data_IF_312967173698
#
_entry.id   IF_312967173698
#
_cell.length_a   1.000
_cell.length_b   1.000
_cell.length_c   1.000
_cell.angle_alpha   90.00
_cell.angle_beta   90.00
_cell.angle_gamma   90.00
#
_symmetry.space_group_name_H-M   'P 1'
#
loop_
_entity.id
_entity.type
_entity.pdbx_description
1 polymer ?
#
# COMPACT_ATOMS: atom_id res chain seq x y z
N UNK A 1 -26.08 15.48 2.76
CA UNK A 1 -24.65 15.82 2.98
C UNK A 1 -24.32 14.20 2.19
N UNK A 2 -24.14 14.06 0.83
CA UNK A 2 -23.47 12.91 0.67
C UNK A 2 -22.05 13.26 0.49
N UNK A 3 -21.47 12.33 1.46
CA UNK A 3 -19.90 12.40 1.39
C UNK A 3 -19.79 11.28 0.54
N UNK A 4 -19.33 11.71 -0.70
CA UNK A 4 -18.69 11.00 -1.73
C UNK A 4 -17.55 10.85 -1.70
N UNK A 5 -17.02 9.83 -0.84
CA UNK A 5 -15.73 9.76 -0.63
C UNK A 5 -15.42 9.13 -2.20
N UNK A 6 -14.51 9.96 -2.75
CA UNK A 6 -13.82 9.55 -3.76
C UNK A 6 -12.88 8.83 -3.59
N UNK A 7 -12.96 7.32 -3.30
CA UNK A 7 -11.99 6.55 -3.31
C UNK A 7 -10.78 6.30 -4.72
N UNK A 8 -10.06 7.87 -5.00
CA UNK A 8 -9.07 7.64 -6.17
C UNK A 8 -8.28 5.86 -5.31
N UNK A 9 -8.94 5.24 -6.71
CA UNK A 9 -8.08 4.24 -7.00
C UNK A 9 -6.76 4.13 -7.06
N UNK A 10 -5.96 3.32 -6.48
CA UNK A 10 -4.63 3.10 -6.29
C UNK A 10 -4.26 2.89 -7.43
N UNK A 11 -3.51 3.72 -8.16
CA UNK A 11 -2.80 3.68 -9.53
C UNK A 11 -1.59 3.00 -9.82
N UNK A 12 -1.63 2.22 -10.95
CA UNK A 12 -0.49 0.73 -11.06
C UNK A 12 0.91 1.74 -11.05
N UNK A 13 1.16 3.45 -11.18
CA UNK A 13 2.06 3.68 -11.13
C UNK A 13 2.47 4.11 -9.27
N UNK A 14 1.49 4.24 -8.97
CA UNK A 14 2.16 3.96 -7.18
C UNK A 14 2.68 2.49 -6.90
N UNK A 15 2.29 2.29 -7.31
CA UNK A 15 2.63 0.25 -7.23
C UNK A 15 3.73 0.00 -8.00
N UNK A 16 4.10 0.77 -9.26
CA UNK A 16 5.40 0.49 -9.92
C UNK A 16 6.68 1.38 -9.25
N UNK A 17 5.78 2.75 -8.69
CA UNK A 17 6.89 3.16 -7.84
C UNK A 17 7.78 2.27 -6.52
N UNK A 18 6.68 1.92 -5.88
CA UNK A 18 7.15 1.08 -4.78
C UNK A 18 7.68 -0.23 -5.22
N UNK A 19 7.43 -0.54 -6.33
CA UNK A 19 7.67 -2.07 -6.51
C UNK A 19 9.41 -2.47 -5.97
N UNK A 20 10.61 -1.75 -6.01
CA UNK A 20 11.84 -1.74 -5.60
C UNK A 20 11.83 -2.01 -4.01
N UNK A 21 10.80 -1.47 -3.50
CA UNK A 21 10.84 -1.73 -1.95
C UNK A 21 10.16 -2.71 -1.42
N UNK A 22 9.10 -3.15 -1.77
CA UNK A 22 7.97 -4.46 -2.05
C UNK A 22 9.48 -5.65 -1.66
N UNK A 23 10.13 -6.07 -3.32
CA UNK A 23 11.26 -6.85 -3.81
C UNK A 23 11.96 -6.74 -2.49
N UNK A 24 12.88 -5.47 -2.31
CA UNK A 24 13.92 -5.50 -1.28
C UNK A 24 13.56 -6.02 0.23
N UNK A 25 12.39 -5.56 0.58
CA UNK A 25 11.95 -6.07 1.71
C UNK A 25 11.52 -7.97 1.47
N UNK A 26 10.54 -8.37 0.78
CA UNK A 26 10.07 -10.03 0.77
C UNK A 26 11.54 -10.85 -0.03
N UNK A 27 12.79 -10.17 0.10
CA UNK A 27 13.89 -10.53 -0.22
C UNK A 27 14.32 -11.01 1.14
N UNK A 28 13.94 -10.27 2.20
CA UNK A 28 14.68 -10.66 3.40
C UNK A 28 13.81 -11.93 4.23
N UNK A 29 12.80 -11.91 3.50
CA UNK A 29 12.04 -13.55 3.89
C UNK A 29 11.94 -14.32 3.09
N UNK A 30 13.54 -14.24 2.32
CA UNK A 30 13.15 -15.72 1.13
C UNK A 30 13.60 -16.93 2.00
N UNK A 31 13.80 -17.25 3.23
CA UNK A 31 14.17 -18.12 4.01
C UNK A 31 13.31 -18.39 4.85
N UNK A 32 12.47 -18.17 4.72
CA UNK A 32 10.80 -18.60 5.36
C UNK A 32 10.41 -19.51 5.03
N UNK A 33 10.70 -20.58 4.35
CA UNK A 33 10.07 -21.86 3.35
C UNK A 33 8.78 -21.32 2.33
N UNK A 34 8.33 -20.19 2.22
CA UNK A 34 7.49 -19.75 1.37
C UNK A 34 8.48 -18.94 -0.09
N UNK A 35 7.64 -19.62 -1.15
CA UNK A 35 8.28 -18.91 -2.57
C UNK A 35 8.54 -17.42 -2.58
N UNK A 36 9.73 -17.37 -3.35
CA UNK A 36 9.77 -15.58 -3.08
C UNK A 36 8.59 -14.66 -3.66
N UNK A 37 8.39 -15.39 -5.32
CA UNK A 37 6.71 -14.83 -5.31
C UNK A 37 5.93 -14.70 -4.62
N UNK A 38 5.52 -15.69 -3.51
CA UNK A 38 4.18 -15.12 -2.95
C UNK A 38 4.76 -14.77 -1.75
N UNK A 39 5.48 -14.27 -1.42
CA UNK A 39 6.46 -13.26 -0.24
C UNK A 39 6.10 -11.94 -1.40
N UNK A 40 6.50 -11.66 -2.37
CA UNK A 40 6.18 -10.32 -3.09
C UNK A 40 4.51 -9.88 -3.14
N UNK A 41 4.08 -10.88 -3.69
CA UNK A 41 2.54 -10.90 -3.62
C UNK A 41 2.07 -10.66 -2.60
N UNK A 42 2.38 -10.81 -1.06
CA UNK A 42 1.96 -10.15 0.27
C UNK A 42 2.28 -8.87 0.39
N UNK A 43 3.54 -8.69 0.31
CA UNK A 43 4.34 -7.76 -0.11
C UNK A 43 3.42 -6.09 -0.78
N UNK A 44 3.05 -6.35 -1.99
CA UNK A 44 2.21 -5.95 -2.66
C UNK A 44 0.15 -5.33 -1.80
N UNK A 45 -0.23 -6.49 -1.15
CA UNK A 45 -1.30 -6.59 -1.12
C UNK A 45 -0.92 -5.65 0.56
N UNK A 46 0.60 -5.86 1.78
CA UNK A 46 0.81 -4.80 2.37
C UNK A 46 0.46 -3.45 2.23
N UNK A 47 1.57 -2.96 0.82
CA UNK A 47 1.74 -2.06 -0.12
C UNK A 47 0.85 -1.09 -0.40
N UNK A 48 -0.64 -1.96 -0.72
CA UNK A 48 -2.01 -1.25 -1.23
C UNK A 48 -2.35 -0.69 -0.38
N UNK A 49 -2.70 -2.08 1.18
CA UNK A 49 -3.30 -1.55 2.46
C UNK A 49 -2.67 -0.25 3.12
N UNK A 50 -1.65 -0.05 2.95
CA UNK A 50 -1.04 1.13 3.93
C UNK A 50 -1.06 2.51 3.17
N UNK A 51 -0.96 2.16 1.61
CA UNK A 51 -1.53 3.12 0.91
C UNK A 51 -2.76 3.90 0.91
N UNK A 52 -3.90 2.68 0.97
CA UNK A 52 -5.16 2.87 1.93
C UNK A 52 -5.33 3.61 2.73
N UNK A 53 -4.57 3.15 4.22
CA UNK A 53 -4.72 3.62 5.30
C UNK A 53 -4.21 5.23 5.63
N UNK A 54 -2.97 5.27 4.85
CA UNK A 54 -2.25 6.76 5.02
C UNK A 54 -2.98 8.09 4.04
N UNK A 55 -3.89 7.61 2.88
CA UNK A 55 -4.99 8.53 2.62
C UNK A 55 -6.14 8.63 3.23
N UNK A 56 -6.27 7.70 4.74
CA UNK A 56 -7.42 7.75 5.06
C UNK A 56 -6.83 8.54 6.63
N UNK A 57 -5.98 8.53 6.95
CA UNK A 57 -5.65 9.26 8.08
C UNK A 57 -5.12 10.71 7.66
N UNK A 58 -4.17 10.85 6.22
CA UNK A 58 -4.19 11.98 6.11
C UNK A 58 -5.61 13.27 5.63
N UNK A 59 -6.72 12.68 5.22
CA UNK A 59 -7.92 13.10 5.18
C UNK A 59 -8.45 13.41 6.07
N UNK A 60 -8.62 12.46 7.08
CA UNK A 60 -8.64 13.01 8.73
C UNK A 60 -8.11 14.32 9.43
N UNK A 61 -6.85 13.90 9.10
CA UNK A 61 -5.89 15.28 9.87
C UNK A 61 -6.29 16.42 9.35
N UNK A 62 -6.34 16.61 8.03
CA UNK A 62 -6.98 17.89 7.13
C UNK A 62 -8.16 17.87 7.50
N UNK A 63 -9.24 17.02 8.00
CA UNK A 63 -10.51 17.64 8.48
C UNK A 63 -9.97 17.77 9.90
N UNK A 64 -9.54 17.96 10.92
CA UNK A 64 -9.14 18.04 12.05
C UNK A 64 -8.62 20.03 12.37
N UNK A 65 -7.57 19.95 10.91
CA UNK A 65 -7.07 21.19 10.84
C UNK A 65 -8.13 22.42 10.16
N UNK A 66 -9.70 22.19 10.08
CA UNK A 66 -10.37 22.52 9.57
C UNK A 66 -11.50 23.51 10.66
#
# INVERSE_FOLDING_TARGET
MAVTANTQKITDAQITEYQPLVKSIAYKFKNSGEPLEDLEQVGYIGLINAINLYKIYYLCYLAYLR
#
